data_IF_958914085180
#
_entry.id   IF_958914085180
#
_cell.length_a   1.000
_cell.length_b   1.000
_cell.length_c   1.000
_cell.angle_alpha   90.00
_cell.angle_beta   90.00
_cell.angle_gamma   90.00
#
_symmetry.space_group_name_H-M   'P 1'
#
loop_
_entity.id
_entity.type
_entity.pdbx_description
1 polymer ?
#
# COMPACT_ATOMS: atom_id res chain seq x y z
N UNK A 1 -38.83 -3.51 9.67
CA UNK A 1 -37.64 -3.75 9.29
C UNK A 1 -37.14 -3.46 8.64
N UNK A 2 -35.79 -2.24 8.84
CA UNK A 2 -35.22 -1.74 7.48
C UNK A 2 -34.71 -2.26 6.71
N UNK A 3 -34.93 -2.34 5.65
CA UNK A 3 -33.63 -2.59 4.57
C UNK A 3 -32.45 -2.31 4.56
N UNK A 4 -31.22 -3.23 4.86
CA UNK A 4 -29.65 -2.41 4.50
C UNK A 4 -29.50 -1.98 3.42
N UNK A 5 -29.51 -1.07 2.74
CA UNK A 5 -29.17 -0.79 1.60
C UNK A 5 -27.73 -1.38 1.15
N UNK A 6 -27.77 -2.31 0.58
CA UNK A 6 -26.18 -2.58 -0.28
C UNK A 6 -25.45 -1.54 -0.98
N UNK A 7 -24.73 -0.87 -0.63
CA UNK A 7 -23.49 0.01 -1.24
C UNK A 7 -23.37 -0.69 -2.21
N UNK A 8 -23.18 0.07 -3.57
CA UNK A 8 -22.80 -0.70 -4.82
C UNK A 8 -21.60 -0.79 -4.99
N UNK A 9 -21.15 -2.13 -5.32
CA UNK A 9 -19.42 -3.44 -5.33
C UNK A 9 -18.75 -2.08 -5.70
N UNK A 10 -18.63 -0.65 -6.23
CA UNK A 10 -17.61 0.19 -6.88
C UNK A 10 -17.53 1.12 -5.60
N UNK A 11 -18.13 1.17 -4.84
CA UNK A 11 -18.52 2.39 -3.74
C UNK A 11 -17.49 1.78 -2.46
N UNK A 12 -17.62 0.17 -2.77
CA UNK A 12 -16.83 -0.50 -1.40
C UNK A 12 -15.98 -0.47 -1.63
N UNK A 13 -15.35 -1.07 -2.98
CA UNK A 13 -14.22 -0.93 -3.53
C UNK A 13 -13.03 0.62 -3.65
N UNK A 14 -13.89 1.22 -3.71
CA UNK A 14 -13.20 2.38 -3.40
C UNK A 14 -13.26 3.53 -1.82
N UNK A 15 -13.50 2.74 -1.11
CA UNK A 15 -13.26 2.47 0.68
C UNK A 15 -12.40 1.61 1.16
N UNK A 16 -12.82 0.83 0.39
CA UNK A 16 -11.43 -0.13 0.45
C UNK A 16 -9.83 0.06 0.61
N UNK A 17 -9.62 1.03 -0.75
CA UNK A 17 -8.73 1.26 -1.39
C UNK A 17 -8.34 2.58 -0.72
N UNK A 18 -9.04 3.51 0.17
CA UNK A 18 -8.83 4.33 0.67
C UNK A 18 -8.56 4.45 2.07
N UNK A 19 -9.46 3.25 2.85
CA UNK A 19 -8.80 2.79 4.08
C UNK A 19 -7.05 2.35 4.20
N UNK A 20 -6.96 1.21 2.99
CA UNK A 20 -5.63 0.37 3.22
C UNK A 20 -4.55 1.31 2.43
N UNK A 21 -5.05 1.97 1.82
CA UNK A 21 -3.87 2.74 0.86
C UNK A 21 -3.64 4.57 1.02
N UNK A 22 -4.29 5.24 1.63
CA UNK A 22 -4.35 6.40 1.58
C UNK A 22 -4.77 7.22 3.11
N UNK A 23 -4.23 6.36 3.95
CA UNK A 23 -4.31 6.64 5.77
C UNK A 23 -3.03 7.21 5.95
N UNK A 24 -2.99 8.23 6.73
CA UNK A 24 -1.90 8.73 7.23
C UNK A 24 -1.21 7.74 8.13
N UNK A 25 0.26 7.70 8.02
CA UNK A 25 0.93 6.82 9.09
C UNK A 25 1.69 7.67 10.41
N UNK A 26 2.19 7.23 11.33
CA UNK A 26 3.44 7.47 11.85
C UNK A 26 4.35 7.48 11.61
N UNK A 27 5.05 6.74 10.41
CA UNK A 27 6.36 6.64 9.47
C UNK A 27 6.73 7.98 9.29
N UNK A 28 7.79 8.03 10.07
CA UNK A 28 8.84 9.30 9.57
C UNK A 28 9.81 8.89 8.30
N UNK A 29 9.58 9.72 7.45
CA UNK A 29 10.62 8.85 6.25
C UNK A 29 11.92 9.33 6.87
N UNK A 30 12.69 10.36 7.47
CA UNK A 30 13.51 10.22 8.15
C UNK A 30 14.47 9.08 9.10
N UNK A 31 13.31 7.88 9.64
CA UNK A 31 13.56 7.05 10.31
C UNK A 31 13.64 5.91 8.46
N UNK A 32 13.18 5.74 7.58
CA UNK A 32 13.63 4.81 6.55
C UNK A 32 14.80 4.99 5.63
N UNK A 33 14.92 3.90 4.95
CA UNK A 33 16.02 3.82 4.00
C UNK A 33 15.26 4.40 2.56
N UNK A 34 16.17 5.10 1.75
CA UNK A 34 15.81 5.75 0.27
C UNK A 34 15.99 4.48 -0.55
N UNK A 35 14.82 4.36 -1.36
CA UNK A 35 15.08 3.32 -2.59
C UNK A 35 14.74 4.31 -3.95
N UNK A 36 15.42 4.13 -4.99
CA UNK A 36 15.03 4.72 -6.36
C UNK A 36 13.86 4.15 -6.85
N UNK A 37 13.12 5.41 -7.26
CA UNK A 37 11.68 4.91 -7.91
C UNK A 37 11.78 5.47 -9.22
N UNK A 38 11.53 4.88 -10.30
CA UNK A 38 11.94 5.81 -11.86
C UNK A 38 10.77 6.64 -11.69
N UNK A 39 11.75 7.64 -12.44
CA UNK A 39 10.86 9.34 -12.56
C UNK A 39 8.84 8.95 -12.89
N UNK A 40 8.67 7.57 -13.84
CA UNK A 40 7.73 7.79 -14.06
C UNK A 40 6.66 7.15 -13.25
N UNK A 41 6.91 6.73 -12.40
CA UNK A 41 6.26 6.07 -11.33
C UNK A 41 6.49 7.13 -9.96
N UNK A 42 7.20 7.58 -9.58
CA UNK A 42 7.49 8.93 -8.72
C UNK A 42 6.79 10.00 -8.86
N UNK A 43 6.52 10.48 -10.55
CA UNK A 43 5.20 11.28 -10.92
C UNK A 43 4.08 10.98 -10.92
N UNK A 44 3.65 9.53 -11.18
CA UNK A 44 2.14 9.25 -10.59
C UNK A 44 1.89 8.75 -9.22
N UNK A 45 2.97 8.51 -8.65
CA UNK A 45 2.62 8.33 -7.07
C UNK A 45 2.69 9.73 -6.43
N UNK A 46 3.70 11.06 -6.41
CA UNK A 46 3.14 12.23 -6.00
C UNK A 46 2.01 12.72 -6.65
N UNK A 47 1.60 12.75 -7.58
CA UNK A 47 0.44 13.12 -7.71
C UNK A 47 -0.46 12.56 -7.22
N UNK A 48 -0.58 11.44 -7.28
CA UNK A 48 -1.97 10.70 -6.22
C UNK A 48 -1.86 11.20 -4.97
N UNK A 49 -0.72 11.03 -4.33
CA UNK A 49 -0.59 11.58 -3.01
C UNK A 49 -1.20 13.07 -2.71
N UNK A 50 -0.62 13.89 -3.79
CA UNK A 50 -0.94 15.25 -3.88
C UNK A 50 -2.53 15.51 -4.05
N UNK A 51 -3.15 14.69 -4.79
CA UNK A 51 -4.49 15.08 -5.34
C UNK A 51 -5.81 14.65 -4.14
N UNK A 52 -5.35 13.07 -3.55
CA UNK A 52 -6.08 12.50 -2.63
C UNK A 52 -5.70 12.44 -1.08
N UNK A 53 -4.30 13.21 -1.28
CA UNK A 53 -3.77 12.81 0.32
C UNK A 53 -4.24 14.37 1.58
N UNK A 54 -4.58 15.48 0.83
CA UNK A 54 -5.29 16.47 1.77
C UNK A 54 -4.39 16.99 2.57
N UNK A 55 -2.95 17.20 2.65
CA UNK A 55 -2.15 17.63 3.23
C UNK A 55 -1.80 16.54 4.33
N UNK A 56 -2.00 15.77 4.58
CA UNK A 56 -2.03 14.61 5.44
C UNK A 56 -1.25 13.73 5.40
N UNK A 57 -1.59 13.64 3.98
CA UNK A 57 -0.71 12.28 3.63
C UNK A 57 0.22 12.38 2.84
N UNK A 58 1.68 11.72 3.30
CA UNK A 58 2.62 11.82 2.64
C UNK A 58 3.38 10.67 1.53
N UNK A 59 4.09 10.79 0.68
CA UNK A 59 4.68 9.67 -0.08
C UNK A 59 4.95 8.53 0.40
N UNK A 60 5.68 9.16 1.95
CA UNK A 60 6.38 7.80 2.63
C UNK A 60 5.38 7.25 3.24
N UNK A 61 3.70 8.06 3.38
CA UNK A 61 2.69 7.09 4.54
C UNK A 61 2.16 6.07 2.98
N UNK A 62 1.99 6.59 1.72
CA UNK A 62 1.73 5.50 0.55
C UNK A 62 2.16 4.49 0.71
N UNK A 63 3.60 4.59 0.28
CA UNK A 63 4.90 3.42 0.32
C UNK A 63 4.42 2.64 1.84
N UNK A 64 4.63 3.03 2.79
CA UNK A 64 4.53 2.29 3.79
C UNK A 64 3.19 1.38 3.78
N UNK A 65 1.87 1.83 3.69
CA UNK A 65 1.16 1.58 3.43
C UNK A 65 0.74 0.66 2.29
N UNK A 66 1.42 0.57 0.81
CA UNK A 66 1.56 0.00 0.22
C UNK A 66 1.95 -1.42 0.34
N UNK A 67 3.85 -1.11 0.99
CA UNK A 67 4.61 -1.93 1.47
C UNK A 67 3.88 -2.87 2.51
N UNK A 68 2.90 -2.59 3.76
CA UNK A 68 2.68 -3.40 4.28
C UNK A 68 1.34 -4.46 4.24
N UNK A 69 0.74 -3.66 3.26
CA UNK A 69 -0.90 -4.58 2.82
C UNK A 69 0.27 -5.54 1.64
N UNK A 70 0.96 -5.09 0.92
CA UNK A 70 2.00 -6.69 0.10
C UNK A 70 2.59 -7.74 1.01
N UNK A 71 3.03 -7.09 2.14
CA UNK A 71 3.67 -8.35 3.40
C UNK A 71 2.64 -8.90 3.65
N UNK A 72 1.22 -8.50 4.07
CA UNK A 72 0.00 -9.17 4.61
C UNK A 72 -0.03 -9.92 3.38
N UNK A 73 -0.75 -9.27 2.68
CA UNK A 73 -1.20 -10.38 1.47
C UNK A 73 -0.78 -11.69 0.73
N UNK A 74 1.01 -10.93 0.61
CA UNK A 74 1.57 -12.22 -0.14
C UNK A 74 2.72 -12.78 0.66
N UNK A 75 2.85 -12.24 2.42
CA UNK A 75 4.13 -12.90 2.83
C UNK A 75 4.14 -14.01 3.16
N UNK A 76 2.94 -15.32 2.77
CA UNK A 76 3.18 -16.38 2.77
C UNK A 76 3.63 -17.60 2.28
N UNK A 77 3.32 -16.36 0.57
CA UNK A 77 4.05 -17.01 -0.90
C UNK A 77 5.54 -16.54 -0.72
N UNK A 78 5.92 -15.25 -0.39
CA UNK A 78 7.08 -15.13 0.06
C UNK A 78 8.09 -15.87 0.69
N UNK A 79 7.93 -16.31 2.03
CA UNK A 79 8.20 -17.58 2.07
C UNK A 79 8.27 -18.80 1.80
N UNK A 80 7.42 -19.34 1.01
CA UNK A 80 7.61 -20.50 0.47
C UNK A 80 8.42 -20.46 -0.43
N UNK A 81 8.17 -18.96 -1.75
CA UNK A 81 9.81 -19.17 -1.82
C UNK A 81 11.15 -18.91 -1.73
N UNK A 82 11.10 -18.40 -0.49
CA UNK A 82 12.16 -18.26 -0.20
C UNK A 82 12.33 -19.84 0.25
N UNK A 83 11.91 -19.99 1.45
CA UNK A 83 12.36 -21.59 1.96
C UNK A 83 12.77 -22.74 0.71
N UNK A 84 12.04 -22.39 -0.45
CA UNK A 84 12.69 -23.13 -1.97
C UNK A 84 13.74 -22.85 -2.07
N UNK A 85 14.47 -21.31 -2.38
CA UNK A 85 15.63 -21.64 -2.48
C UNK A 85 17.12 -21.78 -1.73
N UNK A 86 16.35 -22.00 -0.88
CA UNK A 86 17.74 -22.74 0.31
C UNK A 86 17.69 -24.13 -0.23
N UNK A 87 16.98 -24.61 -0.84
CA UNK A 87 16.88 -26.30 -1.04
C UNK A 87 17.73 -26.99 -2.28
N UNK A 88 18.05 -25.72 -3.11
CA UNK A 88 18.66 -25.90 -4.34
C UNK A 88 20.23 -26.08 -4.52
N UNK A 89 20.86 -25.41 -3.82
CA UNK A 89 21.94 -24.82 -3.27
C UNK A 89 23.15 -26.46 -2.61
N UNK A 90 22.45 -27.41 -3.11
CA UNK A 90 22.93 -28.59 -2.11
C UNK A 90 22.59 -30.30 -2.35
#
# INVERSE_FOLDING_TARGET
>A
MKKAKQKPKKVLRTTEYKTAFLTPTNFLARNGKTVYINKEFHHKLTQLVFMVGGGKLTLSDYLHNLLQHHFDDFGAEMREVYNNLDKEIF
#
